data_IF_479288187662
#
_entry.id   IF_479288187662
#
_cell.length_a   1.000
_cell.length_b   1.000
_cell.length_c   1.000
_cell.angle_alpha   90.00
_cell.angle_beta   90.00
_cell.angle_gamma   90.00
#
_symmetry.space_group_name_H-M   'P 1'
#
loop_
_entity.id
_entity.type
_entity.pdbx_description
1 polymer ?
#
# COMPACT_ATOMS: atom_id res chain seq x y z
N UNK A 1 16.51 16.47 -5.74
CA UNK A 1 15.81 17.39 -4.95
C UNK A 1 14.63 15.89 -4.47
N UNK A 2 15.05 15.26 -3.28
CA UNK A 2 14.22 14.53 -3.06
C UNK A 2 13.14 15.00 -2.19
N UNK A 3 11.48 15.26 -2.30
CA UNK A 3 10.77 15.56 -1.44
C UNK A 3 10.49 14.89 -0.26
N UNK A 4 10.69 14.80 0.75
CA UNK A 4 10.81 13.88 1.88
C UNK A 4 9.20 13.90 2.46
N UNK A 5 8.38 14.48 2.22
CA UNK A 5 6.65 13.85 3.23
C UNK A 5 6.05 13.22 2.06
N UNK A 6 6.42 12.77 1.10
CA UNK A 6 5.64 11.79 0.69
C UNK A 6 5.93 9.74 0.16
N UNK A 7 7.11 9.81 0.62
CA UNK A 7 8.28 9.09 0.11
C UNK A 7 8.11 7.82 1.73
N UNK A 8 7.75 8.09 2.19
CA UNK A 8 8.10 7.47 4.57
C UNK A 8 6.52 7.12 4.79
N UNK A 9 6.06 6.42 5.25
CA UNK A 9 4.75 6.29 6.05
C UNK A 9 5.17 6.48 7.60
N UNK A 10 4.42 7.52 8.75
CA UNK A 10 4.86 7.15 9.45
C UNK A 10 4.32 6.18 10.53
N UNK A 11 4.62 5.95 11.72
CA UNK A 11 3.94 4.66 12.72
C UNK A 11 3.15 3.64 12.10
N UNK A 12 2.08 3.90 12.24
CA UNK A 12 1.08 2.83 11.15
C UNK A 12 0.59 3.04 10.08
N UNK A 13 1.81 4.05 9.04
CA UNK A 13 0.66 4.52 8.21
C UNK A 13 -0.48 5.06 7.89
N UNK A 14 -1.59 4.58 8.95
CA UNK A 14 -2.58 5.43 8.62
C UNK A 14 -3.04 6.70 8.04
N UNK A 15 -2.08 7.57 8.12
CA UNK A 15 -2.04 9.26 7.46
C UNK A 15 -1.23 9.13 5.78
N UNK A 16 -0.47 7.84 5.70
CA UNK A 16 0.12 7.53 4.52
C UNK A 16 -0.33 8.12 2.89
N UNK A 17 -0.24 9.14 2.63
CA UNK A 17 -0.94 9.65 1.48
C UNK A 17 -0.50 9.55 0.18
N UNK A 18 0.82 8.93 0.60
CA UNK A 18 1.73 8.94 -1.00
C UNK A 18 0.96 8.00 -2.20
N UNK A 19 1.91 8.31 -2.89
CA UNK A 19 1.66 7.50 -4.44
C UNK A 19 2.11 6.78 -4.60
N UNK A 20 2.81 5.89 -4.37
CA UNK A 20 3.24 4.20 -4.37
C UNK A 20 2.29 3.77 -4.56
N UNK A 21 2.07 3.26 -6.21
CA UNK A 21 1.05 1.61 -6.39
C UNK A 21 1.95 0.65 -7.20
N UNK A 22 2.92 0.06 -6.34
CA UNK A 22 3.54 -1.09 -6.69
C UNK A 22 4.09 -1.43 -5.34
N UNK A 23 4.04 -2.93 -5.25
CA UNK A 23 4.80 -3.73 -4.49
C UNK A 23 5.98 -4.04 -3.95
N UNK A 24 6.69 -4.66 -3.21
CA UNK A 24 7.91 -5.59 -2.92
C UNK A 24 8.51 -6.10 -3.73
N UNK A 25 7.39 -6.77 -4.26
CA UNK A 25 7.49 -7.67 -5.46
C UNK A 25 7.58 -7.58 -6.87
N UNK A 26 7.62 -5.60 -6.75
CA UNK A 26 7.16 -5.04 -8.17
C UNK A 26 5.78 -5.15 -8.65
N UNK A 27 5.06 -5.91 -8.40
CA UNK A 27 3.52 -6.20 -8.53
C UNK A 27 2.56 -4.49 -8.65
N UNK A 28 2.13 -4.49 -9.52
CA UNK A 28 1.00 -2.98 -9.80
C UNK A 28 -0.28 -3.56 -8.64
N UNK A 29 -0.71 -1.89 -7.80
CA UNK A 29 -1.64 -2.03 -7.41
C UNK A 29 -3.04 -2.12 -7.97
N UNK A 30 -3.71 -3.00 -7.96
CA UNK A 30 -5.46 -2.27 -7.89
C UNK A 30 -5.88 -0.80 -7.33
N UNK A 31 -6.89 -0.46 -8.53
CA UNK A 31 -7.85 0.33 -7.66
C UNK A 31 -8.81 0.15 -6.61
N UNK A 32 -8.64 0.52 -5.26
CA UNK A 32 -9.30 0.50 -4.60
C UNK A 32 -11.06 0.38 -4.72
N UNK A 33 -10.93 0.53 -5.71
CA UNK A 33 -12.18 1.03 -5.81
C UNK A 33 -12.88 0.17 -7.71
N UNK A 34 -11.73 -0.67 -7.58
CA UNK A 34 -11.90 -1.74 -8.86
C UNK A 34 -13.22 -2.51 -8.32
N UNK A 35 -13.99 -2.94 -9.92
CA UNK A 35 -14.91 -4.17 -9.94
C UNK A 35 -14.50 -4.98 -9.29
N UNK A 36 -13.53 -5.31 -9.75
CA UNK A 36 -12.82 -7.43 -9.52
C UNK A 36 -12.76 -7.20 -7.67
N UNK A 37 -12.43 -6.14 -7.07
CA UNK A 37 -12.38 -6.07 -5.75
C UNK A 37 -13.94 -6.49 -5.36
N UNK A 38 -15.01 -5.72 -5.99
CA UNK A 38 -16.24 -6.03 -5.55
C UNK A 38 -16.99 -7.80 -5.77
N UNK A 39 -16.60 -8.47 -6.92
CA UNK A 39 -16.35 -9.70 -7.30
C UNK A 39 -15.89 -10.34 -6.18
N UNK A 40 -14.88 -10.18 -5.72
CA UNK A 40 -14.03 -11.00 -5.00
C UNK A 40 -13.79 -11.37 -3.28
N UNK A 41 -14.12 -10.08 -3.06
CA UNK A 41 -13.76 -9.45 -1.34
C UNK A 41 -15.08 -9.37 -0.51
N UNK A 42 -14.95 -9.43 0.45
CA UNK A 42 -15.88 -9.38 1.83
C UNK A 42 -16.31 -8.02 1.78
N UNK A 43 -17.68 -7.48 1.14
CA UNK A 43 -18.74 -6.39 1.64
C UNK A 43 -18.21 -5.80 2.20
N UNK A 44 -18.01 -5.89 3.08
CA UNK A 44 -17.32 -4.95 4.23
C UNK A 44 -16.09 -3.85 4.03
N UNK A 45 -15.43 -4.73 3.80
CA UNK A 45 -13.84 -3.96 3.50
C UNK A 45 -13.93 -3.27 2.19
N UNK A 46 -14.91 -3.31 0.89
CA UNK A 46 -15.33 -2.33 0.08
C UNK A 46 -16.03 -1.66 -0.27
N UNK A 47 -17.08 -1.58 1.00
CA UNK A 47 -17.85 -0.65 1.56
C UNK A 47 -17.39 0.48 2.41
N UNK A 48 -16.12 -0.34 3.48
CA UNK A 48 -15.55 1.00 3.95
C UNK A 48 -14.64 1.77 3.64
N UNK A 49 -14.05 1.17 2.25
CA UNK A 49 -13.03 1.97 1.06
C UNK A 49 -13.54 3.51 1.51
N UNK A 50 -14.14 3.70 0.43
CA UNK A 50 -14.50 5.37 0.54
C UNK A 50 -15.05 5.96 1.82
N UNK A 51 -15.44 5.62 2.99
CA UNK A 51 -14.95 6.13 3.78
C UNK A 51 -13.81 6.02 4.63
N UNK A 52 -13.15 5.77 4.27
CA UNK A 52 -11.42 5.36 4.48
C UNK A 52 -10.65 6.35 3.40
N UNK A 53 -11.06 7.23 2.88
CA UNK A 53 -10.30 7.64 1.27
C UNK A 53 -9.65 6.62 0.34
N UNK A 54 -10.28 5.41 0.48
CA UNK A 54 -9.98 4.82 -0.85
C UNK A 54 -10.87 4.37 -1.81
N UNK A 55 -10.40 5.38 -3.00
CA UNK A 55 -11.16 5.57 -4.00
C UNK A 55 -10.98 4.90 -5.54
N UNK A 56 -10.47 5.50 -6.47
CA UNK A 56 -10.14 5.72 -7.82
C UNK A 56 -9.25 5.41 -7.89
N UNK A 57 -8.16 5.28 -7.14
CA UNK A 57 -6.48 4.98 -7.09
C UNK A 57 -5.77 3.73 -6.50
N UNK A 58 -4.89 3.59 -7.33
CA UNK A 58 -4.19 2.36 -6.56
C UNK A 58 -3.13 2.80 -5.70
N UNK A 59 -3.33 3.59 -4.83
CA UNK A 59 -2.23 3.76 -4.29
C UNK A 59 -2.18 2.94 -2.99
N UNK A 60 -0.86 2.47 -2.35
CA UNK A 60 -0.72 1.58 -1.19
C UNK A 60 -1.36 2.79 0.41
N UNK A 61 -1.97 1.86 0.74
CA UNK A 61 -2.12 2.54 2.32
C UNK A 61 -2.55 1.17 3.41
N UNK A 62 -2.60 1.95 4.38
CA UNK A 62 -2.57 1.38 5.77
C UNK A 62 -4.05 1.05 6.06
N UNK A 63 -4.53 -0.05 5.64
CA UNK A 63 -5.91 -0.16 5.99
C UNK A 63 -6.16 -1.84 6.46
N UNK A 64 -5.95 -1.29 8.30
CA UNK A 64 -6.60 -2.35 8.55
C UNK A 64 -6.79 -1.98 10.09
N UNK A 65 -8.27 -2.37 10.69
CA UNK A 65 -8.71 -2.08 12.03
C UNK A 65 -7.71 -2.65 13.11
N UNK A 66 -7.44 -3.92 12.74
CA UNK A 66 -6.43 -4.79 14.03
C UNK A 66 -5.27 -3.84 13.86
N UNK A 67 -4.54 -2.78 12.94
CA UNK A 67 -3.37 -2.06 13.03
C UNK A 67 -2.71 -2.58 12.48
N UNK A 68 -2.20 -2.92 11.38
CA UNK A 68 -0.96 -2.98 10.04
C UNK A 68 0.01 -2.18 10.66
N UNK A 69 1.06 -2.74 10.13
CA UNK A 69 2.52 -2.22 10.54
C UNK A 69 2.98 -1.89 9.19
N UNK A 70 2.21 -1.94 7.74
CA UNK A 70 2.82 -1.30 6.72
C UNK A 70 1.64 -1.41 5.72
N UNK A 71 2.11 -0.06 4.94
CA UNK A 71 0.90 -0.03 3.74
C UNK A 71 0.83 -1.36 2.59
N UNK A 72 -0.23 -1.64 2.33
CA UNK A 72 -0.61 -2.72 1.43
C UNK A 72 -1.50 -2.25 0.01
N UNK A 73 -2.18 -2.75 -1.17
CA UNK A 73 -2.76 -3.02 -1.89
C UNK A 73 -2.87 -4.16 -2.19
N UNK A 74 -4.25 -4.06 -2.79
CA UNK A 74 -4.76 -5.27 -3.78
C UNK A 74 -4.10 -5.27 -4.99
N UNK A 75 -3.17 -6.46 -5.38
CA UNK A 75 -2.59 -6.89 -6.65
C UNK A 75 -3.60 -7.89 -7.40
N UNK A 76 -3.73 -8.11 -9.08
CA UNK A 76 -3.97 -9.07 -9.68
C UNK A 76 -2.34 -10.05 -9.74
N UNK A 77 -2.36 -11.43 -9.40
CA UNK A 77 -1.41 -12.84 -9.32
C UNK A 77 -2.39 -13.72 -10.56
N UNK A 78 -1.68 -14.29 -11.46
CA UNK A 78 -2.09 -15.37 -12.03
C UNK A 78 -3.73 -15.49 -12.26
N UNK A 79 -4.46 -14.15 -12.95
CA UNK A 79 -5.75 -14.19 -12.97
C UNK A 79 -7.12 -14.35 -11.30
N UNK A 80 -6.16 -14.03 -10.46
CA UNK A 80 -6.63 -13.98 -8.74
C UNK A 80 -6.54 -12.90 -8.45
N UNK A 81 -7.37 -12.13 -7.33
CA UNK A 81 -7.08 -11.16 -6.52
C UNK A 81 -6.28 -11.60 -5.34
N UNK A 82 -4.77 -10.76 -5.17
CA UNK A 82 -4.19 -10.72 -4.00
C UNK A 82 -3.70 -9.89 -3.28
N UNK A 83 -2.88 -9.60 -2.15
CA UNK A 83 -2.61 -8.74 -1.63
C UNK A 83 -0.68 -8.95 -1.53
N UNK A 84 -0.60 -7.40 -1.40
CA UNK A 84 1.00 -7.20 -1.08
C UNK A 84 1.53 -6.16 -0.09
N UNK A 85 2.63 -6.13 0.54
CA UNK A 85 2.84 -5.11 1.27
C UNK A 85 3.45 -4.11 0.31
N UNK A 86 3.73 -2.59 0.05
CA UNK A 86 4.85 -1.90 -0.45
C UNK A 86 5.87 -1.30 -0.08
N UNK A 87 6.47 -1.39 -1.06
CA UNK A 87 7.99 -1.01 -1.00
C UNK A 87 8.27 0.29 -0.21
N UNK A 88 7.07 0.68 0.31
CA UNK A 88 7.31 2.22 1.20
C UNK A 88 7.66 2.05 2.64
N UNK A 89 9.20 2.70 2.59
CA UNK A 89 9.75 3.00 4.44
C UNK A 89 8.93 3.19 5.27
N UNK A 90 9.53 3.20 6.37
CA UNK A 90 9.13 4.04 7.82
C UNK A 90 10.06 4.97 7.35
N UNK A 91 9.31 6.29 7.96
CA UNK A 91 9.70 7.42 8.17
C UNK A 91 10.68 7.15 9.27
N UNK A 92 10.88 6.28 10.27
CA UNK A 92 11.71 5.70 11.48
C UNK A 92 13.21 5.42 10.63
N UNK A 93 13.11 4.35 9.48
CA UNK A 93 13.97 4.35 8.63
C UNK A 93 13.89 4.88 7.42
N UNK A 94 14.67 5.84 6.80
CA UNK A 94 14.46 6.35 5.44
C UNK A 94 15.12 5.42 4.84
N UNK A 95 14.93 5.62 3.62
CA UNK A 95 14.90 4.89 2.07
C UNK A 95 16.19 4.73 1.89
N UNK A 96 17.40 5.87 2.70
CA UNK A 96 18.75 6.14 2.49
C UNK A 96 19.16 4.57 3.26
N UNK A 97 18.75 4.17 4.57
CA UNK A 97 19.42 3.15 4.91
C UNK A 97 18.74 1.94 4.93
N UNK A 98 17.25 1.82 3.99
CA UNK A 98 16.86 0.54 3.75
C UNK A 98 17.34 -0.01 2.98
N UNK A 99 17.72 0.76 1.73
CA UNK A 99 18.69 0.69 0.57
C UNK A 99 19.91 0.39 0.96
N UNK A 100 20.51 0.69 1.94
CA UNK A 100 21.85 0.26 2.24
C UNK A 100 21.81 -1.49 2.67
N UNK A 101 20.79 -1.59 3.86
CA UNK A 101 20.74 -3.26 3.90
C UNK A 101 20.12 -4.00 2.71
N UNK A 102 19.62 -3.83 2.00
CA UNK A 102 19.65 -4.65 0.92
C UNK A 102 20.73 -4.52 -0.44
N UNK A 103 21.73 -3.53 0.10
CA UNK A 103 22.91 -3.98 -1.11
C UNK A 103 23.87 -5.10 -0.19
N UNK A 104 23.59 -5.88 -0.43
CA UNK A 104 24.44 -7.26 0.12
C UNK A 104 25.03 -7.73 -0.66
N UNK A 105 25.22 -7.35 -1.93
CA UNK A 105 25.88 -8.57 -3.14
C UNK A 105 26.47 -7.55 -3.45
#
# INVERSE_FOLDING_TARGET
MCSLETECYNSRGTDYRGLVGTTVSGARCLPWNSDLLYDELHVGTVVASPLRGLGGHAYCRCVNPDGDKMPWCYTLSDGAISWEYCGVPSCRMPMCEYMCQRRGE
#
